data_IF_109996647706
#
_entry.id   IF_109996647706
#
_cell.length_a   1.000
_cell.length_b   1.000
_cell.length_c   1.000
_cell.angle_alpha   90.00
_cell.angle_beta   90.00
_cell.angle_gamma   90.00
#
_symmetry.space_group_name_H-M   'P 1'
#
loop_
_entity.id
_entity.type
_entity.pdbx_description
1 polymer ?
#
# COMPACT_ATOMS: atom_id res chain seq x y z
N UNK A 1 7.91 -17.82 -4.55
CA UNK A 1 7.05 -17.27 -4.75
C UNK A 1 6.56 -16.45 -3.79
N UNK A 2 7.07 -16.09 -2.39
CA UNK A 2 6.79 -15.32 -0.92
C UNK A 2 7.09 -13.87 -1.24
N UNK A 3 8.47 -13.74 -2.08
CA UNK A 3 8.85 -12.54 -2.40
C UNK A 3 8.17 -11.35 -3.05
N UNK A 4 7.16 -11.82 -4.00
CA UNK A 4 6.05 -11.24 -5.28
C UNK A 4 4.71 -10.91 -3.69
N UNK A 5 4.36 -11.91 -2.96
CA UNK A 5 3.59 -11.41 -2.04
C UNK A 5 4.07 -10.43 -0.78
N UNK A 6 5.38 -10.34 -0.16
CA UNK A 6 5.50 -9.62 0.01
C UNK A 6 6.03 -8.10 -0.67
N UNK A 7 6.34 -8.00 -1.76
CA UNK A 7 6.39 -6.71 -2.25
C UNK A 7 4.83 -6.12 -2.61
N UNK A 8 3.61 -7.25 -2.97
CA UNK A 8 2.60 -6.34 -3.10
C UNK A 8 2.29 -6.14 -1.51
N UNK A 9 2.48 -6.61 -0.45
CA UNK A 9 1.80 -6.41 0.52
C UNK A 9 2.45 -4.89 0.83
N UNK A 10 3.53 -5.11 0.76
CA UNK A 10 4.02 -3.39 1.22
C UNK A 10 4.03 -2.20 -0.20
N UNK A 11 3.62 -2.92 -1.19
CA UNK A 11 3.40 -1.89 -1.90
C UNK A 11 4.45 -1.30 -2.90
N UNK A 12 4.87 -1.51 -3.14
CA UNK A 12 6.28 -1.57 -3.86
C UNK A 12 6.61 -2.00 -5.54
N UNK A 13 5.44 -2.77 -5.38
CA UNK A 13 5.27 -3.67 -7.00
C UNK A 13 3.82 -3.73 -7.25
N UNK A 14 3.56 -2.99 -8.29
CA UNK A 14 2.13 -3.01 -8.47
C UNK A 14 1.57 -4.86 -9.32
N UNK A 15 0.65 -5.29 -10.01
CA UNK A 15 0.36 -6.36 -10.38
C UNK A 15 0.98 -6.60 -11.49
N UNK A 16 1.20 -5.73 -12.31
CA UNK A 16 1.72 -5.82 -13.45
C UNK A 16 2.95 -5.80 -13.65
N UNK A 17 4.00 -4.86 -12.55
CA UNK A 17 5.32 -4.77 -12.14
C UNK A 17 5.67 -6.87 -12.24
N UNK A 18 5.05 -7.40 -11.53
CA UNK A 18 5.16 -9.63 -11.92
C UNK A 18 4.71 -9.76 -12.68
N UNK A 19 3.85 -9.44 -13.50
CA UNK A 19 3.38 -9.80 -14.58
C UNK A 19 4.17 -9.62 -15.58
N UNK A 20 4.91 -8.71 -15.96
CA UNK A 20 6.30 -8.46 -16.50
C UNK A 20 7.15 -9.32 -16.38
N UNK A 21 7.51 -9.43 -15.09
CA UNK A 21 8.99 -10.18 -14.35
C UNK A 21 8.52 -11.51 -15.25
N UNK A 22 7.20 -12.07 -14.82
CA UNK A 22 6.53 -13.50 -15.17
C UNK A 22 6.48 -13.96 -16.68
N UNK A 23 6.82 -12.79 -17.42
CA UNK A 23 6.02 -12.72 -18.77
C UNK A 23 4.70 -13.44 -19.21
N UNK A 24 3.79 -12.30 -18.56
CA UNK A 24 2.55 -12.98 -18.29
C UNK A 24 1.87 -11.76 -18.79
N UNK A 25 0.51 -12.24 -19.53
CA UNK A 25 -0.47 -10.72 -19.92
C UNK A 25 -0.82 -9.49 -18.81
N UNK A 26 -0.24 -8.45 -19.51
CA UNK A 26 -0.60 -7.23 -18.90
C UNK A 26 -2.38 -7.01 -18.33
N UNK A 27 -2.51 -6.48 -16.94
CA UNK A 27 -3.67 -5.88 -16.41
C UNK A 27 -3.86 -4.97 -17.04
N UNK A 28 -5.50 -4.36 -17.49
CA UNK A 28 -5.43 -2.93 -17.87
C UNK A 28 -5.17 -2.04 -16.79
N UNK A 29 -4.88 -0.58 -16.96
CA UNK A 29 -4.99 0.13 -15.96
C UNK A 29 -5.94 0.61 -15.17
N UNK A 30 -7.57 0.59 -15.57
CA UNK A 30 -8.66 1.11 -14.99
C UNK A 30 -8.94 -0.63 -14.17
N UNK A 31 -8.23 -2.02 -14.26
CA UNK A 31 -8.84 -2.99 -13.44
C UNK A 31 -7.85 -3.27 -12.45
N UNK A 32 -6.69 -2.03 -12.24
CA UNK A 32 -5.89 -1.89 -10.78
C UNK A 32 -4.69 -2.55 -11.55
N UNK A 33 -4.39 -3.00 -12.96
CA UNK A 33 -2.59 -3.77 -13.19
C UNK A 33 -1.72 -2.92 -12.79
N UNK A 34 -1.74 -1.43 -12.77
CA UNK A 34 -0.24 -0.30 -12.23
C UNK A 34 -1.06 0.02 -10.94
N UNK A 35 -1.77 -0.64 -10.24
CA UNK A 35 -1.90 0.01 -8.67
C UNK A 35 -0.79 -0.05 -7.70
N UNK A 36 -0.61 0.64 -7.28
CA UNK A 36 0.95 0.62 -5.94
C UNK A 36 -0.23 1.29 -5.08
N UNK A 37 0.49 0.42 -3.70
CA UNK A 37 -0.17 0.41 -2.51
C UNK A 37 0.49 1.18 -1.32
N UNK A 38 -0.17 1.37 -0.39
CA UNK A 38 -0.11 2.00 0.81
C UNK A 38 0.58 0.60 1.84
N UNK A 39 1.77 0.61 2.47
CA UNK A 39 1.85 -0.52 3.66
C UNK A 39 0.68 -0.75 4.54
N UNK A 40 0.47 -1.63 4.51
CA UNK A 40 -0.30 -2.06 5.68
C UNK A 40 -2.14 -1.77 5.47
N UNK A 41 -2.53 -0.96 4.66
CA UNK A 41 -3.99 -0.53 4.42
C UNK A 41 -4.13 -0.76 3.19
N UNK A 42 -3.24 -1.07 2.14
CA UNK A 42 -3.76 -1.50 1.00
C UNK A 42 -4.38 -0.50 0.02
N UNK A 43 -4.28 0.72 0.79
CA UNK A 43 -5.04 1.87 -0.12
C UNK A 43 -4.30 2.30 -1.37
N UNK A 44 -4.63 2.65 -2.73
CA UNK A 44 -4.14 2.76 -3.77
C UNK A 44 -3.31 4.16 -3.26
N UNK A 45 -1.73 4.43 -3.70
CA UNK A 45 -0.67 5.74 -3.06
C UNK A 45 -1.25 6.82 -3.83
N UNK A 46 -2.50 7.01 -4.89
CA UNK A 46 -3.32 8.01 -5.04
C UNK A 46 -4.57 8.64 -3.97
N UNK A 47 -4.77 7.54 -3.11
CA UNK A 47 -6.04 7.83 -2.35
C UNK A 47 -5.01 8.19 -0.90
N UNK A 48 -3.73 8.70 -1.29
CA UNK A 48 -3.33 8.54 0.24
C UNK A 48 -3.39 9.97 0.90
N UNK A 49 -3.67 9.98 1.96
CA UNK A 49 -4.31 11.33 2.69
C UNK A 49 -5.99 11.76 2.25
N UNK A 50 -6.83 11.06 1.69
CA UNK A 50 -7.85 11.52 1.52
C UNK A 50 -8.85 11.57 2.68
N UNK A 51 -8.57 10.85 3.26
CA UNK A 51 -9.07 11.16 4.95
C UNK A 51 -8.42 11.66 5.92
N UNK A 52 -7.38 12.34 5.16
CA UNK A 52 -6.79 13.66 6.08
C UNK A 52 -7.67 15.33 5.54
N UNK A 53 -8.52 14.92 4.37
CA UNK A 53 -8.98 16.01 4.14
C UNK A 53 -10.79 16.26 4.57
N UNK A 54 -10.97 15.14 5.45
CA UNK A 54 -12.39 15.06 5.99
C UNK A 54 -12.11 16.05 7.00
N UNK A 55 -12.33 17.46 7.34
CA UNK A 55 -12.47 18.06 8.65
C UNK A 55 -13.04 17.64 8.93
N UNK A 56 -13.35 16.58 10.24
CA UNK A 56 -13.58 16.21 11.67
C UNK A 56 -12.34 15.56 12.13
N UNK A 57 -12.26 16.26 13.45
CA UNK A 57 -11.06 16.47 14.79
C UNK A 57 -11.81 14.47 15.20
N UNK A 58 -10.73 13.92 14.64
CA UNK A 58 -11.01 12.77 15.23
C UNK A 58 -9.03 12.13 14.83
N UNK A 59 -8.04 12.52 14.98
CA UNK A 59 -6.64 12.24 15.22
C UNK A 59 -6.34 11.28 16.04
N UNK A 60 -6.75 10.18 16.51
CA UNK A 60 -6.25 8.62 17.25
C UNK A 60 -4.51 9.31 16.76
N UNK A 61 -3.83 9.89 17.38
CA UNK A 61 -2.50 9.81 17.39
C UNK A 61 -1.93 8.67 18.12
N UNK A 62 -1.67 7.72 17.97
CA UNK A 62 -1.14 6.46 18.47
C UNK A 62 -0.08 7.00 19.56
N UNK A 63 -0.19 6.81 20.68
CA UNK A 63 1.39 7.33 21.21
C UNK A 63 2.29 6.20 21.23
N UNK A 64 3.28 5.94 20.96
CA UNK A 64 4.33 4.77 21.47
C UNK A 64 4.60 5.16 22.93
N UNK A 65 4.37 4.21 23.70
CA UNK A 65 5.15 4.22 25.08
C UNK A 65 6.42 3.73 24.69
N UNK A 66 7.36 5.07 25.02
CA UNK A 66 8.18 5.21 25.14
C UNK A 66 9.11 3.96 26.48
N UNK A 67 9.08 3.19 26.62
CA UNK A 67 9.89 1.70 27.28
C UNK A 67 11.49 2.48 27.42
N UNK A 68 11.37 3.10 28.76
CA UNK A 68 11.89 4.23 29.12
C UNK A 68 12.02 2.68 30.33
N UNK A 69 13.20 1.45 30.05
CA UNK A 69 13.90 0.99 30.97
C UNK A 69 13.39 0.52 32.39
N UNK A 70 13.56 -0.52 33.11
CA UNK A 70 13.84 -0.91 34.00
C UNK A 70 15.13 -2.19 33.55
#
# INVERSE_FOLDING_TARGET
MSGYATARQNGWMSANDIRALENLDLISKEDGGDLYLINGNMLPLKDAGAFAKKGEHNEEVLELEDDTKQ
#
